data_IF_863306412992
#
_entry.id   IF_863306412992
#
_cell.length_a   1.000
_cell.length_b   1.000
_cell.length_c   1.000
_cell.angle_alpha   90.00
_cell.angle_beta   90.00
_cell.angle_gamma   90.00
#
_symmetry.space_group_name_H-M   'P 1'
#
loop_
_entity.id
_entity.type
_entity.pdbx_description
1 polymer ?
#
# COMPACT_ATOMS: atom_id res chain seq x y z
N UNK A 1 -13.30 -5.73 6.53
CA UNK A 1 -12.44 -5.43 5.29
C UNK A 1 -11.41 -5.60 5.45
N UNK A 2 -10.77 -5.49 6.53
CA UNK A 2 -9.06 -5.95 6.88
C UNK A 2 -8.55 -7.45 6.01
N UNK A 3 -9.52 -8.49 6.24
CA UNK A 3 -8.99 -9.94 5.70
C UNK A 3 -8.66 -9.79 4.24
N UNK A 4 -9.30 -8.91 3.51
CA UNK A 4 -9.03 -8.63 1.94
C UNK A 4 -7.60 -8.31 2.11
N UNK A 5 -6.95 -7.52 2.49
CA UNK A 5 -5.76 -7.28 2.24
C UNK A 5 -5.00 -8.22 2.44
N UNK A 6 -5.47 -8.81 3.23
CA UNK A 6 -3.99 -9.94 3.88
C UNK A 6 -4.19 -11.11 2.75
N UNK A 7 -5.41 -11.37 2.54
CA UNK A 7 -5.85 -12.55 1.09
C UNK A 7 -5.09 -11.99 -0.08
N UNK A 8 -5.21 -10.79 -0.52
CA UNK A 8 -4.09 -10.04 -1.52
C UNK A 8 -3.01 -9.93 -1.12
N UNK A 9 -2.22 -9.63 -0.14
CA UNK A 9 -1.27 -9.82 0.20
C UNK A 9 -0.50 -11.66 0.33
N UNK A 10 -1.03 -12.62 0.71
CA UNK A 10 -0.88 -13.85 0.29
C UNK A 10 -0.81 -14.06 -1.20
N UNK A 11 -2.06 -13.78 -2.02
CA UNK A 11 -1.81 -14.12 -3.40
C UNK A 11 -0.62 -13.44 -4.35
N UNK A 12 -0.23 -12.33 -3.82
CA UNK A 12 0.74 -10.93 -4.15
C UNK A 12 1.88 -12.08 -4.01
N UNK A 13 2.53 -12.65 -2.37
CA UNK A 13 3.65 -13.37 -2.41
C UNK A 13 3.53 -14.79 -3.16
N UNK A 14 2.48 -15.62 -3.32
CA UNK A 14 2.55 -16.40 -4.12
C UNK A 14 2.72 -16.11 -5.75
N UNK A 15 2.07 -15.22 -6.13
CA UNK A 15 2.67 -14.95 -7.45
C UNK A 15 4.61 -14.51 -7.33
N UNK A 16 4.88 -14.08 -6.43
CA UNK A 16 6.78 -13.91 -6.54
C UNK A 16 7.39 -15.10 -6.25
N UNK A 17 6.66 -16.07 -5.26
CA UNK A 17 7.48 -17.17 -5.61
C UNK A 17 7.47 -18.10 -6.48
N UNK A 18 6.31 -18.25 -7.26
CA UNK A 18 5.63 -19.07 -8.84
C UNK A 18 6.45 -18.42 -9.30
N UNK A 19 7.37 -17.29 -9.66
CA UNK A 19 8.26 -16.37 -10.63
C UNK A 19 9.11 -17.71 -11.38
N UNK A 20 9.41 -18.30 -10.82
CA UNK A 20 10.45 -19.54 -11.64
C UNK A 20 9.48 -20.67 -12.52
N UNK A 21 8.21 -20.58 -12.29
CA UNK A 21 7.56 -21.47 -13.37
C UNK A 21 6.83 -20.54 -14.04
N UNK A 22 6.23 -18.87 -14.15
CA UNK A 22 5.79 -18.29 -15.56
C UNK A 22 6.50 -17.67 -15.76
N UNK A 23 7.90 -17.70 -15.37
CA UNK A 23 8.86 -16.44 -16.48
C UNK A 23 8.47 -15.16 -16.55
N UNK A 24 7.93 -14.24 -15.33
CA UNK A 24 7.42 -12.98 -14.78
C UNK A 24 8.72 -12.34 -14.27
N UNK A 25 8.76 -11.02 -14.48
CA UNK A 25 9.77 -10.55 -14.03
C UNK A 25 9.62 -10.06 -12.68
N UNK A 26 10.01 -10.81 -11.13
CA UNK A 26 9.75 -10.42 -9.78
C UNK A 26 9.51 -9.11 -9.90
N UNK A 27 9.93 -7.91 -10.24
CA UNK A 27 9.88 -6.75 -10.32
C UNK A 27 8.55 -5.98 -11.01
N UNK A 28 7.47 -7.19 -11.60
CA UNK A 28 6.20 -6.61 -12.17
C UNK A 28 5.53 -7.26 -10.96
N UNK A 29 5.49 -8.35 -10.25
CA UNK A 29 4.64 -8.96 -9.44
C UNK A 29 4.66 -8.06 -8.26
N UNK A 30 5.79 -7.73 -7.81
CA UNK A 30 6.23 -6.69 -6.84
C UNK A 30 5.59 -5.16 -6.62
N UNK A 31 5.53 -5.00 -7.54
CA UNK A 31 4.70 -3.48 -8.22
C UNK A 31 3.23 -3.93 -8.33
N UNK A 32 3.29 -5.00 -9.22
CA UNK A 32 1.52 -5.38 -8.92
C UNK A 32 0.87 -5.42 -7.52
N UNK A 33 1.60 -5.97 -6.66
CA UNK A 33 1.50 -6.29 -5.25
C UNK A 33 0.94 -4.88 -4.63
N UNK A 34 2.10 -4.06 -4.78
CA UNK A 34 1.77 -2.64 -3.99
C UNK A 34 0.78 -1.67 -4.64
N UNK A 35 0.49 -1.98 -6.39
CA UNK A 35 -0.39 -1.04 -6.58
C UNK A 35 -1.78 -1.91 -6.29
N UNK A 36 -2.16 -3.30 -6.27
CA UNK A 36 -3.28 -3.88 -5.60
C UNK A 36 -3.59 -3.88 -4.28
N UNK A 37 -2.60 -3.59 -3.51
CA UNK A 37 -2.77 -2.94 -2.01
C UNK A 37 -3.13 -1.61 -1.59
N UNK A 38 -2.98 -0.77 -2.59
CA UNK A 38 -3.12 0.99 -2.24
C UNK A 38 -4.26 1.30 -2.75
N UNK A 39 -4.76 0.17 -4.18
CA UNK A 39 -6.32 0.57 -4.67
C UNK A 39 -7.31 0.11 -3.25
N UNK A 40 -7.11 -1.12 -2.58
CA UNK A 40 -7.58 -1.64 -1.93
C UNK A 40 -7.69 -1.22 -0.65
N UNK A 41 -6.66 -0.22 0.12
CA UNK A 41 -6.75 0.92 0.94
C UNK A 41 -7.77 1.78 0.58
N UNK A 42 -7.36 2.23 -0.17
CA UNK A 42 -8.05 3.47 -0.70
C UNK A 42 -9.39 3.23 -1.25
N UNK A 43 -10.33 1.81 -1.82
CA UNK A 43 -11.59 2.30 -1.86
C UNK A 43 -12.46 1.41 -0.75
N UNK A 44 -11.40 0.79 0.45
CA UNK A 44 -11.92 0.43 1.71
C UNK A 44 -11.92 1.75 2.70
N UNK A 45 -11.24 2.85 2.58
CA UNK A 45 -11.16 3.96 3.45
C UNK A 45 -10.51 3.41 4.29
N UNK A 46 -9.46 2.38 4.95
CA UNK A 46 -8.76 2.32 5.69
C UNK A 46 -7.77 3.53 6.45
N UNK A 47 -8.12 3.96 7.74
CA UNK A 47 -7.28 5.14 8.41
C UNK A 47 -5.61 4.41 7.95
N UNK A 48 -4.89 5.50 8.09
CA UNK A 48 -3.36 5.31 7.69
C UNK A 48 -3.38 6.02 8.99
N UNK A 49 -1.74 5.61 9.50
CA UNK A 49 -1.06 6.01 10.53
C UNK A 49 0.13 5.80 10.55
N UNK A 50 0.76 7.83 10.46
CA UNK A 50 2.20 7.49 10.38
C UNK A 50 3.01 7.49 11.78
N UNK A 51 4.05 7.07 12.08
CA UNK A 51 4.50 6.60 13.17
C UNK A 51 5.70 7.80 13.49
N UNK A 52 4.77 8.72 14.48
CA UNK A 52 5.67 10.05 14.81
C UNK A 52 7.28 9.86 15.60
N UNK A 53 7.94 10.42 15.37
CA UNK A 53 9.28 10.47 16.27
C UNK A 53 9.11 10.57 17.98
N UNK A 54 8.04 11.15 17.68
CA UNK A 54 7.93 11.23 19.76
C UNK A 54 6.95 10.06 20.37
N UNK A 55 6.85 8.98 19.32
CA UNK A 55 6.54 7.17 19.92
C UNK A 55 4.98 7.69 20.15
N UNK A 56 4.38 7.37 18.81
CA UNK A 56 2.83 7.52 19.09
C UNK A 56 2.55 6.78 17.33
N UNK A 57 0.89 6.73 17.17
CA UNK A 57 0.72 6.38 16.20
C UNK A 57 -0.62 7.35 16.03
N UNK A 58 -0.23 8.67 14.60
CA UNK A 58 -1.09 9.70 14.76
C UNK A 58 -2.42 9.32 13.12
N UNK A 59 -3.54 9.52 13.38
CA UNK A 59 -3.79 9.00 12.29
C UNK A 59 -3.42 10.14 11.76
N UNK A 60 -3.08 10.03 10.43
CA UNK A 60 -2.67 10.85 8.73
C UNK A 60 -3.61 11.56 8.46
N UNK A 61 -5.50 11.06 8.41
CA UNK A 61 -6.13 12.01 8.75
C UNK A 61 -6.63 13.10 8.79
N UNK A 62 -5.81 13.32 10.55
CA UNK A 62 -5.58 14.35 11.09
C UNK A 62 -4.74 15.13 10.39
N UNK A 63 -3.37 15.04 9.94
CA UNK A 63 -3.23 16.06 8.63
C UNK A 63 -4.09 16.78 8.02
N UNK A 64 -4.62 16.14 7.33
CA UNK A 64 -5.09 16.74 6.29
C UNK A 64 -6.73 16.86 6.39
N UNK A 65 -7.25 17.93 6.26
CA UNK A 65 -8.43 18.42 6.20
C UNK A 65 -9.99 17.41 5.37
N UNK A 66 -9.31 16.93 4.34
CA UNK A 66 -9.73 16.01 3.16
C UNK A 66 -9.90 14.58 4.03
N UNK A 67 -9.48 14.36 5.23
CA UNK A 67 -9.98 13.28 5.86
C UNK A 67 -9.00 11.93 4.75
N UNK A 68 -9.41 10.44 5.35
CA UNK A 68 -8.60 10.10 4.88
C UNK A 68 -8.29 9.57 3.45
N UNK A 69 -8.77 10.17 2.61
CA UNK A 69 -9.10 9.33 1.13
C UNK A 69 -7.54 10.46 0.81
N UNK A 70 -7.84 12.12 1.03
CA UNK A 70 -6.46 12.69 0.41
C UNK A 70 -5.25 12.56 1.33
N UNK A 71 -5.21 11.75 2.42
CA UNK A 71 -4.14 11.05 3.08
C UNK A 71 -3.72 9.93 2.80
N UNK A 72 -3.90 9.63 2.13
CA UNK A 72 -3.84 8.17 1.26
C UNK A 72 -3.21 8.86 0.00
N UNK A 73 -3.62 9.70 -0.87
CA UNK A 73 -2.96 10.23 -1.90
C UNK A 73 -1.97 11.02 -2.06
N UNK A 74 -1.80 11.90 -0.78
CA UNK A 74 -0.57 12.33 -0.66
C UNK A 74 0.57 11.55 -0.36
N UNK A 75 0.68 10.64 0.45
CA UNK A 75 1.52 9.53 0.45
C UNK A 75 1.91 8.40 -0.68
N UNK A 76 0.78 8.10 -0.93
CA UNK A 76 1.10 7.34 -2.48
C UNK A 76 1.33 8.02 -3.53
N UNK A 77 1.64 9.50 -3.54
CA UNK A 77 2.12 10.65 -4.53
C UNK A 77 3.92 10.52 -4.01
N UNK A 78 4.11 10.77 -2.46
CA UNK A 78 5.83 10.78 -2.40
C UNK A 78 6.18 9.57 -2.41
N UNK A 79 5.52 8.42 -1.79
CA UNK A 79 6.16 7.01 -1.94
C UNK A 79 6.41 6.87 -3.85
N UNK A 80 5.13 7.13 -4.15
CA UNK A 80 5.97 6.95 -6.17
C UNK A 80 6.82 7.62 -6.36
N UNK A 81 6.68 8.93 -6.14
CA UNK A 81 8.29 9.79 -6.15
C UNK A 81 9.01 9.43 -5.90
N UNK A 82 9.25 8.65 -4.88
CA UNK A 82 10.76 8.12 -3.92
C UNK A 82 11.11 6.58 -4.79
N UNK A 83 10.29 6.15 -5.60
CA UNK A 83 10.55 4.91 -6.54
C UNK A 83 10.79 5.30 -7.93
N UNK A 84 10.67 6.10 -8.27
CA UNK A 84 10.90 6.88 -9.82
C UNK A 84 12.27 7.76 -9.57
N UNK A 85 12.54 8.24 -8.62
CA UNK A 85 14.05 9.25 -8.27
C UNK A 85 14.96 7.87 -8.07
#
# INVERSE_FOLDING_TARGET
>A
MEYLIVAVFFIGYLFITVEHQVKIDKTISALGMAVMCWTILKTADLRVFEVSEVGGLIPLADKFQGGNPEAIDSMLLHHLGKVAE
#
